data_IF_931421486689
#
_entry.id   IF_931421486689
#
_cell.length_a   1.000
_cell.length_b   1.000
_cell.length_c   1.000
_cell.angle_alpha   90.00
_cell.angle_beta   90.00
_cell.angle_gamma   90.00
#
_symmetry.space_group_name_H-M   'P 1'
#
loop_
_entity.id
_entity.type
_entity.pdbx_description
1 polymer ?
#
# COMPACT_ATOMS: atom_id res chain seq x y z
N UNK A 1 -29.53 22.09 -7.51
CA UNK A 1 -28.57 23.09 -7.91
C UNK A 1 -29.23 23.91 -9.07
N UNK A 2 -29.98 25.13 -8.38
CA UNK A 2 -30.53 26.06 -9.56
C UNK A 2 -29.19 26.98 -10.24
N UNK A 3 -28.90 27.31 -11.73
CA UNK A 3 -28.96 27.95 -12.38
C UNK A 3 -29.51 29.55 -12.73
N UNK A 4 -28.79 30.74 -11.33
CA UNK A 4 -29.55 31.50 -11.75
C UNK A 4 -28.87 32.53 -13.03
N UNK A 5 -28.44 32.50 -13.82
CA UNK A 5 -28.43 32.85 -14.92
C UNK A 5 -29.09 32.07 -16.36
N UNK A 6 -29.54 30.59 -16.01
CA UNK A 6 -30.34 30.80 -17.03
C UNK A 6 -31.98 30.28 -16.45
N UNK A 7 -31.94 30.75 -15.19
CA UNK A 7 -33.49 30.21 -14.53
C UNK A 7 -33.57 28.89 -14.45
N UNK A 8 -32.73 28.02 -14.82
CA UNK A 8 -32.95 26.76 -14.61
C UNK A 8 -32.69 25.61 -13.28
N UNK A 9 -32.94 24.33 -13.25
CA UNK A 9 -32.05 23.74 -12.52
C UNK A 9 -31.50 22.30 -12.66
N UNK A 10 -29.86 22.54 -13.12
CA UNK A 10 -29.61 21.33 -14.10
C UNK A 10 -29.38 20.39 -13.53
N UNK A 11 -29.65 20.12 -12.00
CA UNK A 11 -29.70 19.06 -10.95
C UNK A 11 -30.36 19.39 -10.05
N UNK A 12 -31.99 18.38 -10.38
CA UNK A 12 -33.00 18.35 -9.55
C UNK A 12 -33.21 17.30 -9.21
N UNK A 13 -32.36 16.45 -8.23
CA UNK A 13 -32.63 15.10 -7.84
C UNK A 13 -33.22 15.16 -6.45
N UNK A 14 -34.03 14.02 -5.74
CA UNK A 14 -34.21 13.85 -4.34
C UNK A 14 -32.80 14.07 -3.87
N UNK A 15 -32.38 14.50 -1.95
CA UNK A 15 -31.25 14.44 -1.76
C UNK A 15 -30.90 12.76 -1.29
N UNK A 16 -32.23 12.29 -0.55
CA UNK A 16 -31.78 10.71 -0.38
C UNK A 16 -31.37 10.07 -1.55
N UNK A 17 -31.77 10.47 -2.73
CA UNK A 17 -30.95 9.66 -3.74
C UNK A 17 -29.46 9.89 -3.93
N UNK A 18 -28.52 11.16 -3.48
CA UNK A 18 -27.39 11.33 -3.56
C UNK A 18 -27.06 10.65 -1.86
N UNK A 19 -27.75 10.78 -0.88
CA UNK A 19 -26.93 10.57 0.63
C UNK A 19 -27.84 9.05 1.11
N UNK A 20 -28.83 8.71 -0.07
CA UNK A 20 -29.27 7.41 0.50
C UNK A 20 -28.10 6.12 0.60
N UNK A 21 -28.50 5.68 1.37
CA UNK A 21 -27.60 3.87 2.16
C UNK A 21 -27.42 3.50 0.42
N UNK A 22 -26.82 3.02 0.16
CA UNK A 22 -26.34 1.98 -1.54
C UNK A 22 -27.45 0.50 -1.17
N UNK A 23 -27.99 -0.22 -1.58
CA UNK A 23 -28.20 -1.25 -1.50
C UNK A 23 -27.35 -2.39 -0.99
N UNK A 24 -27.50 -3.29 0.24
CA UNK A 24 -26.02 -3.72 0.53
C UNK A 24 -26.06 -4.92 -0.33
N UNK A 25 -24.60 -5.09 -1.00
CA UNK A 25 -24.38 -6.10 -1.21
C UNK A 25 -23.80 -7.04 -0.71
N UNK A 26 -24.78 -8.48 -0.80
CA UNK A 26 -24.06 -9.48 -0.23
C UNK A 26 -23.31 -10.21 -1.48
N UNK A 27 -22.01 -10.59 -0.39
CA UNK A 27 -21.12 -11.24 -1.44
C UNK A 27 -20.58 -12.83 -0.67
N UNK A 28 -20.88 -13.82 -1.31
CA UNK A 28 -21.03 -14.92 -1.04
C UNK A 28 -19.77 -15.85 -1.60
N UNK A 29 -18.46 -15.25 -0.33
CA UNK A 29 -17.04 -15.71 -0.85
C UNK A 29 -17.06 -17.72 -0.13
N UNK A 30 -16.42 -18.05 -1.66
CA UNK A 30 -15.74 -19.15 -1.18
C UNK A 30 -14.35 -19.68 -1.53
N UNK A 31 -13.57 -20.47 -0.21
CA UNK A 31 -12.50 -21.05 -0.25
C UNK A 31 -12.13 -21.96 -1.64
N UNK A 32 -11.50 -21.85 -2.73
CA UNK A 32 -11.21 -22.90 -3.30
C UNK A 32 -9.69 -23.56 -3.16
N UNK A 33 -9.42 -24.94 -2.78
CA UNK A 33 -8.08 -25.40 -2.67
C UNK A 33 -6.99 -25.02 -3.73
N UNK A 34 -6.37 -24.52 -3.36
CA UNK A 34 -4.83 -24.38 -3.81
C UNK A 34 -4.14 -25.03 -3.46
N UNK A 35 -3.20 -26.03 -3.81
CA UNK A 35 -2.24 -26.46 -3.99
C UNK A 35 -0.83 -26.20 -3.95
N UNK A 36 -0.10 -25.96 -3.00
CA UNK A 36 1.13 -25.79 -2.76
C UNK A 36 2.02 -26.89 -2.88
N UNK A 37 2.78 -26.19 -4.24
CA UNK A 37 3.94 -27.30 -4.70
C UNK A 37 5.27 -27.10 -3.29
N UNK A 38 5.21 -28.19 -2.69
CA UNK A 38 6.58 -28.06 -1.88
C UNK A 38 7.53 -27.55 -2.48
N UNK A 39 8.06 -26.73 -2.12
CA UNK A 39 9.63 -26.25 -2.70
C UNK A 39 10.84 -27.35 -2.35
N UNK A 40 11.41 -28.24 -3.50
CA UNK A 40 12.68 -28.52 -2.97
C UNK A 40 13.89 -27.74 -3.05
N UNK A 41 14.60 -27.64 -1.74
CA UNK A 41 15.68 -26.86 -1.22
C UNK A 41 16.74 -27.80 -1.72
N UNK A 42 16.77 -29.02 -2.05
CA UNK A 42 18.12 -29.76 -2.22
C UNK A 42 19.19 -29.45 -3.16
N UNK A 43 20.37 -29.23 -3.32
CA UNK A 43 21.18 -28.04 -3.99
C UNK A 43 21.11 -27.16 -4.39
N UNK A 44 20.31 -26.43 -3.53
CA UNK A 44 20.46 -24.98 -3.85
C UNK A 44 21.33 -24.83 -2.52
N UNK A 45 22.34 -23.46 -3.93
CA UNK A 45 23.73 -23.01 -3.22
C UNK A 45 22.74 -21.48 -2.92
N UNK A 46 22.79 -21.26 -1.11
CA UNK A 46 22.04 -19.98 -1.04
C UNK A 46 22.98 -19.00 -1.55
N UNK A 47 24.04 -19.10 -1.69
CA UNK A 47 24.68 -17.44 -2.21
C UNK A 47 24.40 -16.90 -4.16
N UNK A 48 24.25 -18.77 -4.96
CA UNK A 48 23.99 -18.30 -5.94
C UNK A 48 22.29 -17.94 -6.08
N UNK A 49 21.29 -18.32 -5.25
CA UNK A 49 20.00 -18.24 -4.97
C UNK A 49 20.08 -16.61 -4.52
N UNK A 50 20.88 -16.13 -3.90
CA UNK A 50 20.42 -14.56 -3.23
C UNK A 50 21.23 -13.54 -4.14
N UNK A 51 21.82 -14.21 -5.15
CA UNK A 51 22.36 -13.35 -6.57
C UNK A 51 21.17 -13.39 -7.72
N UNK A 52 20.52 -14.22 -7.80
CA UNK A 52 19.46 -14.47 -8.85
C UNK A 52 18.33 -13.57 -7.82
N UNK A 53 18.07 -13.75 -6.53
CA UNK A 53 17.05 -12.72 -6.41
C UNK A 53 17.06 -11.11 -6.43
N UNK A 54 18.72 -11.07 -6.18
CA UNK A 54 19.06 -9.46 -6.65
C UNK A 54 19.23 -9.35 -7.84
N UNK A 55 19.37 -10.16 -8.97
CA UNK A 55 18.95 -10.21 -10.46
C UNK A 55 17.76 -9.39 -10.99
N UNK A 56 16.65 -9.78 -10.28
CA UNK A 56 14.84 -10.25 -10.67
C UNK A 56 15.09 -8.42 -10.90
N UNK A 57 13.95 -8.29 -12.18
CA UNK A 57 13.31 -6.75 -12.70
C UNK A 57 13.23 -6.10 -11.23
N UNK A 58 12.27 -6.90 -10.32
CA UNK A 58 11.92 -6.59 -9.21
C UNK A 58 12.59 -5.94 -7.96
N UNK A 59 13.38 -6.56 -7.60
CA UNK A 59 14.29 -6.32 -6.99
C UNK A 59 15.94 -5.74 -7.56
N UNK A 60 16.48 -5.86 -8.50
CA UNK A 60 17.41 -4.90 -8.95
C UNK A 60 17.48 -3.52 -8.47
N UNK A 61 18.68 -2.70 -9.04
CA UNK A 61 18.33 -1.55 -8.99
C UNK A 61 17.59 -1.09 -9.52
N UNK A 62 17.17 0.84 -9.19
CA UNK A 62 16.12 1.41 -9.83
C UNK A 62 16.71 2.72 -9.60
N UNK A 63 17.95 2.74 -9.62
CA UNK A 63 18.65 4.26 -9.65
C UNK A 63 18.25 5.10 -10.91
N UNK A 64 17.44 4.18 -12.24
CA UNK A 64 17.76 4.76 -13.62
C UNK A 64 16.24 5.67 -13.64
N UNK A 65 15.57 5.12 -12.88
CA UNK A 65 14.10 5.40 -12.26
C UNK A 65 14.20 6.98 -11.78
N UNK A 66 14.72 7.16 -10.91
CA UNK A 66 15.15 7.97 -9.86
C UNK A 66 16.06 8.98 -10.69
N UNK A 67 16.77 8.79 -11.50
CA UNK A 67 17.77 9.88 -12.12
C UNK A 67 17.26 10.14 -14.07
N UNK A 68 16.50 9.17 -14.45
CA UNK A 68 15.79 10.03 -15.97
C UNK A 68 13.75 10.48 -15.56
N UNK A 69 13.46 10.68 -14.18
CA UNK A 69 12.22 10.99 -13.98
C UNK A 69 12.16 12.02 -12.85
N UNK A 70 11.10 12.66 -12.38
CA UNK A 70 11.32 13.62 -11.51
C UNK A 70 11.91 13.38 -10.51
N UNK A 71 13.12 13.87 -9.24
CA UNK A 71 13.68 12.99 -8.39
C UNK A 71 12.71 13.66 -7.05
N UNK A 72 12.41 14.96 -7.21
CA UNK A 72 11.78 15.57 -5.80
C UNK A 72 11.30 16.38 -6.30
N UNK A 73 10.05 16.73 -6.20
CA UNK A 73 8.91 17.76 -6.58
C UNK A 73 8.54 18.64 -5.30
N UNK A 74 7.99 19.59 -5.30
CA UNK A 74 7.35 20.75 -4.59
C UNK A 74 8.62 21.70 -3.45
N UNK A 75 9.45 21.03 -3.24
CA UNK A 75 10.70 21.47 -2.34
C UNK A 75 10.07 20.97 -0.63
N UNK A 76 10.88 21.77 0.25
CA UNK A 76 10.77 21.11 2.04
C UNK A 76 10.89 19.73 2.01
N UNK A 77 11.79 19.58 0.88
CA UNK A 77 12.26 17.75 1.63
C UNK A 77 13.43 17.75 1.95
N UNK A 78 13.02 17.15 3.12
CA UNK A 78 13.81 17.26 4.47
C UNK A 78 14.85 15.94 3.90
N UNK A 79 14.49 14.77 3.40
CA UNK A 79 15.13 13.78 2.91
C UNK A 79 14.98 13.00 1.47
N UNK A 80 15.95 13.06 0.56
CA UNK A 80 15.98 13.13 -0.57
C UNK A 80 15.90 11.38 -0.99
N UNK A 81 16.01 10.81 -1.88
CA UNK A 81 16.19 9.44 -1.98
C UNK A 81 17.70 8.87 -2.39
N UNK A 82 18.21 10.02 -2.76
CA UNK A 82 19.83 9.98 -3.01
C UNK A 82 20.08 10.54 -1.56
N UNK A 83 20.62 9.21 -0.57
CA UNK A 83 21.03 9.51 0.69
C UNK A 83 22.55 9.50 0.79
N UNK A 84 23.46 10.36 1.95
CA UNK A 84 24.46 10.30 1.66
C UNK A 84 25.82 10.72 0.96
N UNK A 85 26.93 10.82 0.97
CA UNK A 85 27.91 11.70 0.60
C UNK A 85 28.11 10.94 -1.06
N UNK A 86 28.02 9.83 -0.89
CA UNK A 86 28.03 8.70 -2.71
C UNK A 86 26.66 8.76 -3.00
N UNK A 87 25.43 9.28 -2.64
CA UNK A 87 24.13 9.95 -3.44
C UNK A 87 23.38 8.23 -4.25
N UNK A 88 23.57 7.53 -3.08
CA UNK A 88 22.49 5.98 -3.54
C UNK A 88 21.18 5.97 -3.18
N UNK A 89 20.63 5.48 -3.92
CA UNK A 89 19.42 5.64 -3.83
C UNK A 89 19.19 4.43 -2.69
N UNK A 90 19.02 4.61 -1.66
CA UNK A 90 18.82 3.92 -0.04
C UNK A 90 17.45 4.41 0.37
N UNK A 91 16.58 5.46 0.39
CA UNK A 91 15.86 6.16 1.02
C UNK A 91 14.35 5.64 0.69
N UNK A 92 14.08 4.21 1.60
CA UNK A 92 12.41 3.99 1.80
C UNK A 92 11.07 4.65 2.05
N UNK A 93 11.86 5.66 2.68
CA UNK A 93 10.73 6.50 3.43
C UNK A 93 11.09 8.66 2.80
N UNK A 94 9.89 8.70 1.92
CA UNK A 94 9.75 10.24 2.06
C UNK A 94 9.50 11.22 3.36
N UNK A 95 10.37 12.50 3.76
CA UNK A 95 10.08 12.85 4.75
C UNK A 95 10.44 14.39 3.63
N UNK A 96 9.44 14.89 4.52
CA UNK A 96 8.82 16.77 4.37
C UNK A 96 8.91 17.35 5.33
N UNK A 97 9.20 18.69 5.45
CA UNK A 97 8.93 19.63 6.55
C UNK A 97 7.42 20.06 6.19
N UNK A 98 7.21 21.21 7.63
CA UNK A 98 5.89 21.99 7.34
C UNK A 98 6.04 22.90 6.83
N UNK A 99 7.35 23.78 7.18
CA UNK A 99 7.84 25.08 6.73
C UNK A 99 9.56 24.62 6.90
N UNK A 100 9.92 26.14 6.43
CA UNK A 100 11.48 26.16 5.93
C UNK A 100 12.03 26.78 7.48
N UNK A 101 11.61 26.95 8.23
CA UNK A 101 12.07 27.29 10.00
C UNK A 101 11.97 26.44 11.04
N UNK A 102 10.85 25.03 10.57
CA UNK A 102 10.77 24.31 12.20
C UNK A 102 11.57 22.77 11.61
N UNK A 103 11.76 22.17 12.65
CA UNK A 103 11.85 20.50 12.46
C UNK A 103 10.67 19.85 12.68
N UNK A 104 9.33 20.52 12.19
CA UNK A 104 7.99 19.28 12.16
C UNK A 104 7.89 19.17 10.31
N UNK A 105 7.24 17.70 10.37
CA UNK A 105 7.18 17.51 9.33
C UNK A 105 5.91 16.20 8.97
N UNK A 106 6.29 15.84 7.97
CA UNK A 106 5.57 14.43 7.30
C UNK A 106 6.42 13.43 7.05
N UNK A 107 6.52 12.08 7.45
CA UNK A 107 6.93 11.17 6.78
C UNK A 107 5.82 10.11 6.32
N UNK A 108 6.30 9.87 5.04
CA UNK A 108 5.67 8.53 4.12
C UNK A 108 6.36 7.26 4.01
N UNK A 109 5.99 5.84 3.56
CA UNK A 109 6.60 5.02 3.19
C UNK A 109 5.01 4.12 2.84
N UNK A 110 5.68 3.41 1.67
CA UNK A 110 4.87 1.93 0.83
C UNK A 110 5.80 1.21 1.20
N UNK A 111 4.57 0.18 1.88
CA UNK A 111 5.01 -1.33 2.05
C UNK A 111 3.87 -2.61 0.63
N UNK A 112 4.43 -3.73 0.20
CA UNK A 112 3.45 -4.18 -0.57
C UNK A 112 3.90 -5.38 -0.73
N UNK A 113 3.81 -6.37 -0.86
CA UNK A 113 4.10 -7.93 -0.88
C UNK A 113 3.29 -8.51 -1.53
N UNK A 114 2.74 -8.39 -2.66
CA UNK A 114 1.94 -8.51 -3.79
C UNK A 114 2.03 -10.44 -4.27
N UNK A 115 3.64 -10.54 -4.75
CA UNK A 115 3.59 -12.05 -5.11
C UNK A 115 3.45 -12.64 -3.88
N UNK A 116 3.28 -12.65 -2.62
CA UNK A 116 2.92 -13.20 -1.81
C UNK A 116 1.23 -13.79 -1.36
N UNK A 117 1.19 -12.84 -1.93
CA UNK A 117 -0.68 -13.32 -2.15
C UNK A 117 -0.76 -14.51 -2.64
N UNK A 118 0.03 -15.08 -3.64
CA UNK A 118 -0.12 -16.18 -4.77
C UNK A 118 -0.32 -17.51 -3.58
N UNK A 119 0.47 -17.30 -2.53
CA UNK A 119 0.75 -18.27 -1.51
C UNK A 119 -0.07 -18.34 -0.13
N UNK A 120 0.22 -16.88 0.26
CA UNK A 120 -0.94 -16.53 1.25
C UNK A 120 -1.21 -15.05 1.47
N UNK A 121 -2.51 -14.84 1.31
CA UNK A 121 -3.10 -13.59 1.13
C UNK A 121 -2.72 -12.56 2.02
N UNK A 122 -2.89 -13.27 3.46
CA UNK A 122 -3.17 -13.17 4.79
C UNK A 122 -2.26 -12.36 5.17
N UNK A 123 -0.80 -13.22 4.97
CA UNK A 123 0.35 -12.82 5.44
C UNK A 123 0.61 -11.95 4.69
N UNK A 124 0.78 -11.82 2.79
CA UNK A 124 0.96 -10.52 2.13
C UNK A 124 0.40 -9.52 2.32
N UNK A 125 -0.79 -9.31 3.31
CA UNK A 125 -1.09 -8.13 3.60
C UNK A 125 -0.59 -7.88 5.23
N UNK A 126 -0.24 -8.66 5.34
CA UNK A 126 0.73 -8.48 6.77
C UNK A 126 1.73 -7.91 6.96
N UNK A 127 2.79 -8.74 6.12
CA UNK A 127 3.96 -8.48 5.41
C UNK A 127 3.89 -7.24 4.97
N UNK A 128 2.97 -6.60 4.05
CA UNK A 128 2.88 -5.13 3.44
C UNK A 128 2.85 -3.79 4.17
N UNK A 129 2.11 -4.17 5.58
CA UNK A 129 1.84 -3.23 6.34
C UNK A 129 3.36 -3.28 7.48
N UNK A 130 3.74 -4.58 7.58
CA UNK A 130 5.38 -5.10 8.22
C UNK A 130 6.36 -3.67 7.36
N UNK A 131 6.64 -3.99 6.24
CA UNK A 131 7.60 -3.22 5.22
C UNK A 131 7.06 -1.78 5.57
N UNK A 132 5.98 -1.13 5.03
CA UNK A 132 5.47 0.17 5.47
C UNK A 132 6.21 0.88 6.75
N UNK A 133 5.79 0.13 7.62
CA UNK A 133 6.14 0.36 9.02
C UNK A 133 7.89 0.01 9.31
N UNK A 134 8.54 -0.60 8.94
CA UNK A 134 9.91 -1.00 8.59
C UNK A 134 10.30 0.20 8.22
N UNK A 135 10.21 0.72 6.72
CA UNK A 135 10.51 1.22 6.01
C UNK A 135 10.47 3.09 6.21
N UNK A 136 9.50 3.20 7.23
CA UNK A 136 8.83 4.45 8.20
C UNK A 136 10.07 4.80 9.20
N UNK A 137 10.48 3.56 9.79
CA UNK A 137 11.18 3.57 10.87
C UNK A 137 12.07 4.25 10.90
N UNK A 138 13.21 4.27 9.12
CA UNK A 138 14.35 5.39 9.00
C UNK A 138 13.92 7.12 9.40
N UNK A 139 12.78 7.17 9.41
CA UNK A 139 12.43 8.61 10.07
C UNK A 139 11.60 8.74 11.72
N UNK A 140 12.24 9.85 12.17
CA UNK A 140 11.68 10.29 13.81
C UNK A 140 10.48 10.57 14.14
N UNK A 141 9.67 8.97 13.96
CA UNK A 141 8.47 8.71 14.10
C UNK A 141 8.46 8.19 16.16
N UNK A 142 7.56 9.54 16.93
CA UNK A 142 7.59 9.49 18.04
C UNK A 142 6.25 7.96 18.59
N UNK A 143 5.76 7.64 17.80
CA UNK A 143 5.15 6.47 18.18
C UNK A 143 4.22 5.65 17.37
N UNK A 144 4.03 4.35 17.34
CA UNK A 144 2.99 3.72 16.45
C UNK A 144 1.75 3.79 16.15
N UNK A 145 1.38 4.46 17.26
CA UNK A 145 -0.18 4.84 16.90
C UNK A 145 -0.35 6.29 16.39
N UNK A 146 0.68 6.97 16.21
CA UNK A 146 0.45 8.17 15.11
C UNK A 146 0.65 7.79 13.53
N UNK A 147 1.19 7.15 13.54
CA UNK A 147 0.91 6.00 11.97
C UNK A 147 -0.40 6.08 11.56
N UNK A 148 -0.45 6.41 10.05
CA UNK A 148 -2.63 6.35 9.94
C UNK A 148 -2.08 5.80 8.43
N UNK A 149 -2.63 4.68 8.00
CA UNK A 149 -2.33 3.72 7.11
C UNK A 149 -3.57 4.55 6.14
N UNK A 150 -3.21 4.33 4.51
CA UNK A 150 -3.69 4.10 3.27
C UNK A 150 -3.81 3.37 2.74
N UNK A 151 -4.52 2.13 2.77
CA UNK A 151 -4.55 1.23 1.88
C UNK A 151 -5.66 0.91 0.48
N UNK A 152 -4.83 0.58 -0.64
CA UNK A 152 -5.13 -0.24 -1.54
C UNK A 152 -5.53 -1.81 -1.53
N UNK A 153 -6.59 -2.03 -1.53
CA UNK A 153 -6.85 -3.52 -2.22
C UNK A 153 -7.39 -4.01 -3.83
N UNK A 154 -6.18 -4.47 -4.00
CA UNK A 154 -6.62 -4.56 -5.30
C UNK A 154 -6.55 -6.36 -5.71
N UNK A 155 -7.95 -6.83 -6.28
CA UNK A 155 -8.01 -8.54 -7.04
C UNK A 155 -8.64 -8.75 -7.69
N UNK A 156 -8.32 -9.82 -8.20
CA UNK A 156 -9.86 -10.11 -9.20
C UNK A 156 -10.59 -10.71 -8.81
N UNK A 157 -11.60 -10.10 -7.76
CA UNK A 157 -12.40 -10.77 -6.86
C UNK A 157 -13.68 -11.10 -7.84
N UNK A 158 -13.89 -10.96 -8.93
CA UNK A 158 -14.43 -12.52 -9.92
C UNK A 158 -14.22 -13.70 -10.28
N UNK A 159 -12.49 -13.91 -10.23
CA UNK A 159 -11.97 -15.14 -10.23
C UNK A 159 -12.31 -15.83 -9.25
N UNK A 160 -12.51 -17.50 -9.41
CA UNK A 160 -12.41 -18.59 -8.42
C UNK A 160 -11.70 -18.33 -7.02
N UNK A 161 -12.16 -18.14 -6.26
CA UNK A 161 -11.17 -18.06 -4.53
C UNK A 161 -10.60 -16.54 -4.49
N UNK A 162 -10.07 -15.45 -5.01
CA UNK A 162 -9.85 -14.23 -4.91
C UNK A 162 -10.48 -13.05 -4.26
N UNK A 163 -11.66 -13.49 -4.03
CA UNK A 163 -12.60 -12.86 -3.06
C UNK A 163 -12.97 -13.33 -1.93
N UNK A 164 -12.64 -14.43 -1.70
CA UNK A 164 -12.01 -15.13 -0.15
C UNK A 164 -10.55 -14.75 0.34
N UNK A 165 -9.66 -14.26 -0.44
CA UNK A 165 -8.39 -14.36 -0.30
C UNK A 165 -8.43 -12.55 0.30
N UNK A 166 -9.12 -11.81 -0.47
CA UNK A 166 -9.47 -10.60 -0.30
C UNK A 166 -10.12 -9.97 1.04
N UNK A 167 -10.85 -11.29 1.28
CA UNK A 167 -11.56 -10.93 2.51
C UNK A 167 -10.84 -11.19 3.58
N UNK A 168 -9.90 -12.71 3.27
CA UNK A 168 -8.95 -12.71 4.57
C UNK A 168 -7.88 -11.99 5.23
N UNK A 169 -7.39 -11.48 3.83
CA UNK A 169 -6.43 -10.23 3.51
C UNK A 169 -6.65 -8.96 4.91
N UNK A 170 -7.90 -8.67 4.18
CA UNK A 170 -8.27 -7.83 4.94
C UNK A 170 -8.96 -7.82 6.26
N UNK A 171 -9.90 -8.99 6.79
CA UNK A 171 -9.49 -9.51 8.07
C UNK A 171 -8.52 -9.20 8.87
N UNK A 172 -7.44 -9.84 8.13
CA UNK A 172 -5.98 -10.02 9.27
C UNK A 172 -5.53 -8.98 8.89
N UNK A 173 -5.54 -7.92 8.39
CA UNK A 173 -5.10 -6.18 9.03
C UNK A 173 -5.96 -5.68 9.43
N UNK A 174 -6.68 -5.12 9.21
CA UNK A 174 -8.30 -4.52 9.54
C UNK A 174 -8.93 -4.72 10.87
N UNK A 175 -9.26 -6.15 11.54
CA UNK A 175 -9.37 -6.38 12.29
C UNK A 175 -8.57 -7.42 13.52
N UNK A 176 -6.93 -7.64 13.28
CA UNK A 176 -6.31 -8.36 14.10
C UNK A 176 -4.90 -7.67 14.00
N UNK A 177 -4.10 -7.23 12.98
CA UNK A 177 -3.02 -6.55 13.28
C UNK A 177 -3.06 -5.25 13.49
N UNK A 178 -4.03 -4.52 12.75
CA UNK A 178 -4.04 -3.24 12.87
C UNK A 178 -4.39 -2.67 14.53
N UNK A 179 -5.52 -3.27 15.02
CA UNK A 179 -5.96 -3.21 15.67
C UNK A 179 -4.84 -3.36 17.22
N UNK A 180 -4.12 -4.28 17.04
CA UNK A 180 -3.15 -4.71 17.64
C UNK A 180 -1.67 -3.85 17.74
N UNK A 181 -1.87 -3.37 16.78
CA UNK A 181 -0.98 -2.40 17.00
C UNK A 181 -1.59 -0.65 17.09
N UNK A 182 -2.77 -0.47 17.44
CA UNK A 182 -2.82 0.75 17.89
C UNK A 182 -2.80 1.46 16.42
N UNK A 183 -2.96 0.85 15.32
CA UNK A 183 -2.62 1.66 13.78
C UNK A 183 -4.11 1.77 13.25
N UNK A 184 -4.44 3.02 12.41
CA UNK A 184 -5.80 3.20 11.70
C UNK A 184 -5.30 3.27 10.31
N UNK A 185 -6.46 2.97 9.44
CA UNK A 185 -6.26 2.66 8.22
C UNK A 185 -7.85 3.97 8.16
N UNK A 186 -7.82 4.94 8.05
CA UNK A 186 -8.79 6.20 7.99
C UNK A 186 -9.12 6.30 6.17
N UNK A 187 -8.46 5.51 5.80
CA UNK A 187 -8.73 5.89 4.19
C UNK A 187 -7.95 4.83 2.96
N UNK A 188 -8.57 4.47 1.90
CA UNK A 188 -7.68 3.56 0.74
C UNK A 188 -9.19 3.66 0.13
N UNK A 189 -9.17 2.39 -1.12
CA UNK A 189 -9.88 1.92 -2.07
C UNK A 189 -9.87 0.74 -2.17
N UNK A 190 -10.57 0.40 -2.98
CA UNK A 190 -10.23 -1.00 -3.98
C UNK A 190 -10.95 -1.28 -5.12
N UNK A 191 -9.81 -2.12 -5.75
CA UNK A 191 -9.59 -2.36 -7.03
C UNK A 191 -10.25 -3.82 -7.11
N UNK A 192 -11.72 -4.34 -7.39
CA UNK A 192 -11.87 -5.74 -7.54
C UNK A 192 -12.25 -6.44 -8.88
N UNK A 193 -11.87 -5.66 -9.91
CA UNK A 193 -11.71 -5.83 -11.16
C UNK A 193 -10.29 -6.27 -11.88
N UNK A 194 -9.94 -5.92 -11.95
CA UNK A 194 -8.20 -6.35 -11.98
C UNK A 194 -8.01 -7.48 -12.30
#
# INVERSE_FOLDING_TARGET
>A
LGDAHFGNAPIDMPMPLLFGKPPRMLRDVRHHPFHKLALDLAGIDLKEAALRVLRLPAVADKTFLISIGDRSITGLVARDQMVGPWQVPVADVAVTTSDCFGFAGEAMALGERTPLALIDAAASGRLAVGEAITNLAAADIAALGDIKLSANWMAAAGHPGEDARLYETVRAVGLELCPALGIAIPVGKDSMSM
#
